data_IF_251071818930
#
_entry.id   IF_251071818930
#
_cell.length_a   1.000
_cell.length_b   1.000
_cell.length_c   1.000
_cell.angle_alpha   90.00
_cell.angle_beta   90.00
_cell.angle_gamma   90.00
#
_symmetry.space_group_name_H-M   'P 1'
#
loop_
_entity.id
_entity.type
_entity.pdbx_description
1 polymer ?
#
# COMPACT_ATOMS: atom_id res chain seq x y z
N UNK A 1 5.18 -3.78 9.02
CA UNK A 1 4.55 -4.28 7.61
C UNK A 1 4.56 -3.03 6.88
N UNK A 2 3.90 -1.71 7.34
CA UNK A 2 3.35 -0.79 6.54
C UNK A 2 5.03 0.09 6.14
N UNK A 3 6.37 0.09 6.93
CA UNK A 3 7.32 0.42 6.58
C UNK A 3 7.98 -0.71 5.20
N UNK A 4 7.54 -1.70 5.37
CA UNK A 4 7.64 -2.40 3.91
C UNK A 4 6.94 -2.33 3.09
N UNK A 5 5.87 -2.02 3.30
CA UNK A 5 5.32 -1.77 2.28
C UNK A 5 5.32 -0.41 1.08
N UNK A 6 6.13 0.56 1.95
CA UNK A 6 6.54 1.64 1.75
C UNK A 6 7.48 1.82 0.86
N UNK A 7 8.40 0.71 1.05
CA UNK A 7 9.82 0.69 0.73
C UNK A 7 9.40 0.07 -0.75
N UNK A 8 8.67 -1.48 -0.81
CA UNK A 8 8.37 -1.70 -1.84
C UNK A 8 7.86 -0.74 -3.19
N UNK A 9 6.64 0.17 -2.79
CA UNK A 9 6.23 1.19 -3.87
C UNK A 9 7.56 2.16 -4.14
N UNK A 10 8.33 2.29 -3.00
CA UNK A 10 9.37 3.43 -3.42
C UNK A 10 10.22 2.82 -4.57
N UNK A 11 10.39 1.51 -4.45
CA UNK A 11 11.24 0.91 -5.41
C UNK A 11 11.01 0.28 -7.12
N UNK A 12 9.17 -0.03 -6.68
CA UNK A 12 8.36 0.21 -8.00
C UNK A 12 8.40 2.12 -8.73
N UNK A 13 8.48 2.53 -8.18
CA UNK A 13 8.33 3.84 -8.60
C UNK A 13 9.94 4.01 -9.28
N UNK A 14 11.12 3.64 -8.81
CA UNK A 14 12.06 3.80 -9.35
C UNK A 14 12.26 3.26 -10.32
N UNK A 15 12.10 1.80 -10.35
CA UNK A 15 12.05 0.53 -11.59
C UNK A 15 11.25 1.22 -12.90
N UNK A 16 10.38 1.80 -12.28
CA UNK A 16 9.17 2.63 -13.33
C UNK A 16 9.88 3.72 -13.74
N UNK A 17 10.53 4.50 -12.96
CA UNK A 17 10.96 5.57 -13.91
C UNK A 17 12.97 5.10 -14.43
N UNK A 18 13.36 4.31 -14.75
CA UNK A 18 14.25 3.74 -15.53
C UNK A 18 14.03 2.41 -16.34
N UNK A 19 12.44 2.77 -16.74
CA UNK A 19 12.02 1.40 -17.61
C UNK A 19 12.23 -0.16 -17.60
N UNK A 20 12.39 -0.44 -16.17
CA UNK A 20 12.64 -1.23 -15.58
C UNK A 20 11.49 -2.47 -15.16
N UNK A 21 10.96 -2.80 -16.18
CA UNK A 21 9.40 -3.66 -16.16
C UNK A 21 9.66 -4.69 -15.94
N UNK A 22 10.73 -5.70 -15.33
CA UNK A 22 10.70 -6.82 -14.69
C UNK A 22 10.49 -6.43 -13.00
N UNK A 23 11.45 -5.43 -12.59
CA UNK A 23 11.46 -4.93 -11.40
C UNK A 23 10.38 -3.92 -10.63
N UNK A 24 9.28 -3.62 -11.61
CA UNK A 24 8.34 -3.06 -11.63
C UNK A 24 7.09 -3.75 -11.17
N UNK A 25 6.87 -4.91 -12.21
CA UNK A 25 6.35 -5.75 -11.73
C UNK A 25 6.20 -6.11 -10.12
N UNK A 26 7.29 -6.58 -10.35
CA UNK A 26 8.18 -7.71 -8.71
C UNK A 26 7.87 -6.85 -7.48
N UNK A 27 8.06 -5.48 -7.34
CA UNK A 27 8.17 -4.58 -6.35
C UNK A 27 6.64 -4.60 -5.87
N UNK A 28 5.91 -3.80 -7.26
CA UNK A 28 4.16 -3.91 -6.54
C UNK A 28 3.53 -4.78 -6.64
N UNK A 29 3.94 -6.15 -6.71
CA UNK A 29 3.05 -7.53 -7.12
C UNK A 29 3.91 -7.68 -5.28
N UNK A 30 5.16 -7.55 -4.55
CA UNK A 30 5.38 -7.52 -3.40
C UNK A 30 4.35 -6.56 -1.90
N UNK A 31 4.60 -5.29 -3.23
CA UNK A 31 3.88 -4.19 -2.29
C UNK A 31 2.18 -4.95 -2.28
N UNK A 32 1.34 -5.15 -3.11
CA UNK A 32 -0.03 -5.73 -3.25
C UNK A 32 0.33 -6.63 -2.07
N UNK A 33 1.04 -7.78 -2.05
CA UNK A 33 1.02 -8.79 -0.96
C UNK A 33 0.93 -8.31 0.46
N UNK A 34 1.82 -7.52 0.50
CA UNK A 34 2.31 -6.97 1.95
C UNK A 34 0.49 -6.06 2.58
N UNK A 35 0.03 -5.14 1.70
CA UNK A 35 -1.44 -4.62 1.71
C UNK A 35 -2.35 -6.05 2.42
N UNK A 36 -2.26 -7.13 1.75
CA UNK A 36 -3.25 -8.42 1.59
C UNK A 36 -3.20 -8.69 3.09
N UNK A 37 -1.65 -8.71 3.71
CA UNK A 37 -1.03 -8.88 4.94
C UNK A 37 -1.90 -8.04 5.93
N UNK A 38 -2.00 -6.79 5.58
CA UNK A 38 -2.77 -6.00 6.69
C UNK A 38 -3.76 -6.14 6.66
N UNK A 39 -4.55 -6.47 5.92
CA UNK A 39 -5.81 -6.78 5.49
C UNK A 39 -6.59 -7.89 6.39
N UNK A 40 -5.83 -8.79 6.50
CA UNK A 40 -6.41 -10.63 7.19
C UNK A 40 -6.04 -9.99 8.44
N UNK A 41 -5.33 -9.28 8.70
CA UNK A 41 -4.79 -9.18 10.42
C UNK A 41 -5.41 -8.14 11.13
N UNK A 42 -6.40 -7.43 10.44
CA UNK A 42 -8.03 -6.35 10.83
C UNK A 42 -8.67 -7.63 11.41
N UNK A 43 -9.23 -6.92 12.91
CA UNK A 43 -10.26 -7.95 13.37
C UNK A 43 -11.30 -6.73 13.19
N UNK A 44 -12.48 -7.48 12.64
CA UNK A 44 -13.28 -7.07 12.17
C UNK A 44 -15.01 -6.83 13.51
N UNK A 45 -14.55 -7.97 14.15
CA UNK A 45 -14.85 -8.35 15.36
C UNK A 45 -14.53 -7.32 16.38
N UNK A 46 -13.64 -6.88 16.57
CA UNK A 46 -13.35 -5.74 17.65
C UNK A 46 -13.22 -4.28 17.17
N UNK A 47 -12.83 -4.26 16.12
CA UNK A 47 -12.78 -3.07 14.97
C UNK A 47 -13.97 -2.70 14.69
N UNK A 48 -14.65 -3.10 14.59
CA UNK A 48 -15.95 -3.14 13.85
C UNK A 48 -16.15 -1.98 12.57
N UNK A 49 -16.34 -0.83 12.67
CA UNK A 49 -16.57 0.33 11.82
C UNK A 49 -15.28 0.52 11.18
N UNK A 50 -14.32 0.94 12.04
CA UNK A 50 -13.27 1.04 11.66
C UNK A 50 -11.74 0.13 11.14
N UNK A 51 -12.44 -1.11 11.36
CA UNK A 51 -11.67 -2.18 10.86
C UNK A 51 -12.23 -2.06 8.91
N UNK A 52 -13.49 -2.02 8.66
CA UNK A 52 -14.29 -2.39 7.60
C UNK A 52 -13.38 -0.86 6.96
N UNK A 53 -13.31 0.45 7.23
CA UNK A 53 -13.18 1.56 6.70
C UNK A 53 -11.48 1.10 5.96
N UNK A 54 -10.74 0.31 7.47
CA UNK A 54 -9.65 0.09 7.15
C UNK A 54 -9.38 -0.92 6.08
N UNK A 55 -10.14 -1.77 6.01
CA UNK A 55 -9.83 -2.76 4.69
C UNK A 55 -10.86 -2.84 3.67
N UNK A 56 -11.68 -1.38 3.36
CA UNK A 56 -11.66 -0.62 2.41
C UNK A 56 -11.08 0.44 1.81
N UNK A 57 -9.80 0.50 2.59
CA UNK A 57 -8.94 1.62 2.48
C UNK A 57 -7.49 1.09 1.49
N UNK A 58 -7.49 -0.15 2.19
CA UNK A 58 -6.27 -1.39 1.75
C UNK A 58 -6.53 -1.66 0.47
N UNK A 59 -8.01 -2.32 0.22
CA UNK A 59 -8.14 -2.77 -1.44
C UNK A 59 -8.12 -2.09 -2.42
N UNK A 60 -8.39 -0.52 -1.68
CA UNK A 60 -8.14 0.70 -2.78
C UNK A 60 -6.90 0.94 -3.01
N UNK A 61 -6.19 0.58 -2.61
CA UNK A 61 -4.41 0.79 -2.41
C UNK A 61 -4.30 -0.37 -3.51
N UNK A 62 -4.59 -1.68 -3.43
CA UNK A 62 -3.84 -2.80 -4.26
C UNK A 62 -4.23 -2.19 -5.50
N UNK A 63 -5.86 -2.03 -5.67
CA UNK A 63 -6.58 -1.55 -7.07
C UNK A 63 -5.51 -0.20 -8.02
N UNK A 64 -5.49 0.53 -6.69
CA UNK A 64 -4.30 1.93 -7.28
C UNK A 64 -2.96 0.92 -8.07
N UNK A 65 -2.35 0.32 -7.23
CA UNK A 65 -1.02 -0.85 -8.01
C UNK A 65 -1.07 -1.66 -8.58
N UNK A 66 -2.20 -1.83 -9.15
CA UNK A 66 -2.66 -2.76 -9.98
C UNK A 66 -2.66 -2.08 -11.55
N UNK A 67 -3.39 -0.96 -10.86
CA UNK A 67 -3.40 0.54 -12.18
C UNK A 67 -2.29 1.12 -12.33
N UNK A 68 -1.43 1.15 -11.71
CA UNK A 68 -0.27 1.92 -11.81
C UNK A 68 0.78 0.67 -12.50
N UNK A 69 1.00 -0.69 -12.29
CA UNK A 69 1.89 -1.65 -13.05
C UNK A 69 0.97 -1.47 -14.57
N UNK A 70 -0.16 -1.56 -14.77
CA UNK A 70 -1.11 -1.66 -15.79
C UNK A 70 -0.63 -1.23 -16.72
N UNK A 71 -0.64 0.89 -16.23
CA UNK A 71 -0.68 1.84 -17.34
C UNK A 71 0.50 2.66 -16.94
N UNK A 72 1.38 2.16 -16.22
CA UNK A 72 2.83 2.68 -16.21
C UNK A 72 2.99 4.27 -15.53
N UNK A 73 1.66 3.95 -14.65
CA UNK A 73 1.69 5.59 -14.08
C UNK A 73 2.15 6.20 -12.41
N UNK A 74 3.47 6.74 -12.25
CA UNK A 74 3.80 7.00 -11.40
C UNK A 74 2.80 7.85 -10.09
N UNK A 75 2.11 8.16 -10.87
CA UNK A 75 1.28 9.01 -10.44
C UNK A 75 0.63 8.44 -9.52
N UNK A 76 0.09 7.49 -9.66
CA UNK A 76 -0.74 6.19 -8.94
C UNK A 76 0.03 5.66 -7.83
N UNK A 77 1.09 5.55 -7.50
CA UNK A 77 2.85 4.99 -6.56
C UNK A 77 2.59 5.93 -5.79
N UNK A 78 2.41 7.04 -6.34
CA UNK A 78 3.10 8.10 -5.17
C UNK A 78 1.25 8.65 -4.30
N UNK A 79 0.51 8.40 -4.71
CA UNK A 79 -0.83 8.67 -4.43
C UNK A 79 -0.89 7.15 -3.03
N UNK A 80 -0.34 5.68 -3.62
CA UNK A 80 -0.42 4.87 -2.59
C UNK A 80 0.40 5.59 -1.58
N UNK A 81 1.58 5.68 -1.75
CA UNK A 81 2.38 6.11 -0.69
C UNK A 81 2.31 6.80 0.14
N UNK A 82 1.13 8.18 -0.09
CA UNK A 82 0.58 8.93 0.75
C UNK A 82 -0.46 8.59 1.53
N UNK A 83 -1.06 7.47 1.24
CA UNK A 83 -2.15 7.22 1.82
C UNK A 83 -1.57 5.97 2.85
N UNK A 84 -0.03 5.21 2.66
CA UNK A 84 0.01 4.53 3.54
C UNK A 84 1.00 5.26 4.68
N UNK A 85 1.71 6.47 4.11
CA UNK A 85 1.71 7.51 5.40
C UNK A 85 0.88 7.61 6.18
N UNK A 86 -0.47 8.40 5.89
CA UNK A 86 -1.43 8.81 6.72
C UNK A 86 -1.71 7.78 7.36
N UNK A 87 -1.63 6.65 7.04
CA UNK A 87 -2.63 5.07 7.88
C UNK A 87 -1.31 5.10 8.92
N UNK A 88 0.12 5.12 8.48
CA UNK A 88 1.11 4.93 9.64
C UNK A 88 0.81 5.56 10.74
N UNK A 89 0.78 7.09 10.61
CA UNK A 89 1.20 8.30 11.02
C UNK A 89 -0.49 7.65 11.91
N UNK A 90 -1.67 7.57 11.68
CA UNK A 90 -2.59 7.31 12.50
C UNK A 90 -2.26 6.14 13.79
N UNK A 91 -1.64 5.12 13.40
CA UNK A 91 -1.10 4.13 13.98
C UNK A 91 -0.57 4.72 15.18
N UNK A 92 0.87 5.59 14.59
CA UNK A 92 2.03 5.63 15.49
C UNK A 92 1.39 6.68 16.51
N UNK A 93 0.34 7.90 16.59
CA UNK A 93 -0.10 8.47 17.25
C UNK A 93 -1.05 8.05 18.15
N UNK A 94 -1.72 6.99 17.54
CA UNK A 94 -2.84 5.66 18.89
C UNK A 94 -1.63 4.72 19.48
N UNK A 95 -0.57 4.81 19.64
CA UNK A 95 0.71 3.61 20.00
C UNK A 95 0.95 5.08 20.96
N UNK A 96 1.32 6.37 20.78
CA UNK A 96 2.40 7.43 21.72
C UNK A 96 0.64 7.48 22.75
N UNK A 97 -0.23 7.47 22.56
CA UNK A 97 -1.50 7.77 23.56
C UNK A 97 -1.57 6.10 24.47
#
# INVERSE_FOLDING_TARGET
>A
LMDGGLQRVAQAKGAMQHGNVALKGEQIGKAIAIIGGLRESLNHKQGGEVAGNLDSLYAFMQQRLSQANLRNEVALLDEVTELLREVKSGWDGIRQS
#
